data_IF_656915068376
#
_entry.id   IF_656915068376
#
_cell.length_a   1.000
_cell.length_b   1.000
_cell.length_c   1.000
_cell.angle_alpha   90.00
_cell.angle_beta   90.00
_cell.angle_gamma   90.00
#
_symmetry.space_group_name_H-M   'P 1'
#
loop_
_entity.id
_entity.type
_entity.pdbx_description
1 polymer ?
#
# COMPACT_ATOMS: atom_id res chain seq x y z
N UNK A 1 -47.89 36.48 48.02
CA UNK A 1 -47.20 36.78 47.20
C UNK A 1 -46.98 35.22 46.51
N UNK A 2 -46.63 35.31 44.99
CA UNK A 2 -46.61 33.99 44.33
C UNK A 2 -44.93 33.50 44.28
N UNK A 3 -44.81 32.46 43.70
CA UNK A 3 -43.59 32.36 43.01
C UNK A 3 -42.93 30.62 43.42
N UNK A 4 -43.17 29.95 42.61
CA UNK A 4 -42.56 28.54 42.02
C UNK A 4 -40.77 29.16 41.69
N UNK A 5 -40.36 27.89 41.53
CA UNK A 5 -39.13 27.67 40.53
C UNK A 5 -37.63 28.21 40.35
N UNK A 6 -36.99 26.79 41.11
CA UNK A 6 -36.15 26.10 40.01
C UNK A 6 -34.72 26.74 40.71
N UNK A 7 -33.51 25.64 40.31
CA UNK A 7 -33.16 25.15 38.78
C UNK A 7 -32.07 24.04 39.49
N UNK A 8 -31.46 23.17 38.83
CA UNK A 8 -30.74 22.26 39.28
C UNK A 8 -29.92 21.97 37.85
N UNK A 9 -28.69 23.08 38.59
CA UNK A 9 -27.50 23.36 37.72
C UNK A 9 -26.50 22.11 37.42
N UNK A 10 -26.95 21.02 36.80
CA UNK A 10 -26.33 20.33 36.45
C UNK A 10 -24.84 20.63 35.16
N UNK A 11 -24.18 20.74 35.38
CA UNK A 11 -23.23 21.17 34.50
C UNK A 11 -22.38 19.98 33.49
N UNK A 12 -23.48 20.11 32.39
CA UNK A 12 -23.02 18.67 31.10
C UNK A 12 -21.04 19.28 30.92
N UNK A 13 -20.71 18.33 31.04
CA UNK A 13 -19.23 18.31 30.69
C UNK A 13 -19.47 17.68 29.04
N UNK A 14 -18.54 18.47 28.32
CA UNK A 14 -18.88 18.24 27.09
C UNK A 14 -17.50 17.73 26.52
N UNK A 15 -18.23 16.33 26.85
CA UNK A 15 -16.73 15.35 26.64
C UNK A 15 -15.84 15.71 24.75
N UNK A 16 -14.95 16.09 25.20
CA UNK A 16 -13.96 16.20 24.08
C UNK A 16 -13.50 14.82 23.46
N UNK A 17 -14.09 14.42 22.64
CA UNK A 17 -13.52 13.29 21.47
C UNK A 17 -11.85 13.88 21.11
N UNK A 18 -11.03 12.89 20.69
CA UNK A 18 -10.14 13.01 20.54
C UNK A 18 -9.91 14.47 19.20
N UNK A 19 -8.37 15.04 19.66
CA UNK A 19 -8.23 16.08 18.32
C UNK A 19 -8.08 15.99 17.31
N UNK A 20 -8.69 16.27 15.95
CA UNK A 20 -8.54 15.67 14.77
C UNK A 20 -6.97 16.61 14.77
N UNK A 21 -5.97 16.09 14.60
CA UNK A 21 -4.65 16.83 14.61
C UNK A 21 -4.27 17.07 12.68
N UNK A 22 -4.28 18.27 12.95
CA UNK A 22 -4.85 18.73 11.72
C UNK A 22 -2.49 19.13 11.52
N UNK A 23 -2.83 18.55 10.52
CA UNK A 23 -1.11 18.30 9.98
C UNK A 23 -0.79 19.51 8.94
N UNK A 24 -1.67 20.22 8.62
CA UNK A 24 -1.38 21.11 7.54
C UNK A 24 -1.02 22.22 8.24
N UNK A 25 -1.19 22.34 10.03
CA UNK A 25 -0.72 23.29 10.97
C UNK A 25 1.06 22.86 11.74
N UNK A 26 1.45 21.87 11.21
CA UNK A 26 2.85 21.36 11.81
C UNK A 26 4.00 22.01 11.35
N UNK A 27 5.36 22.03 11.68
CA UNK A 27 5.98 23.10 11.07
C UNK A 27 7.11 22.18 10.41
N UNK A 28 6.53 20.56 10.72
CA UNK A 28 7.87 19.99 10.09
C UNK A 28 6.93 19.21 8.63
N UNK A 29 5.86 19.03 8.80
CA UNK A 29 4.89 19.35 7.70
C UNK A 29 4.47 20.28 6.09
N UNK A 30 4.46 21.17 7.21
CA UNK A 30 5.06 22.45 6.27
C UNK A 30 6.55 22.56 5.77
N UNK A 31 7.59 22.29 6.14
CA UNK A 31 8.96 22.28 5.56
C UNK A 31 8.81 20.76 4.62
N UNK A 32 8.19 19.55 5.25
CA UNK A 32 7.83 18.68 4.13
C UNK A 32 7.57 19.16 2.55
N UNK A 33 6.40 19.54 2.77
CA UNK A 33 5.77 20.43 1.31
C UNK A 33 6.58 21.60 0.61
N UNK A 34 7.29 22.61 1.52
CA UNK A 34 8.24 23.35 1.01
C UNK A 34 9.01 22.88 0.36
N UNK A 35 9.97 21.77 0.69
CA UNK A 35 11.10 20.87 0.15
C UNK A 35 10.56 20.07 -0.79
N UNK A 36 9.44 19.85 -0.95
CA UNK A 36 8.76 18.90 -2.05
C UNK A 36 8.24 19.55 -3.65
N UNK A 37 8.23 20.86 -3.11
CA UNK A 37 7.26 21.66 -4.27
C UNK A 37 8.02 23.24 -4.23
N UNK A 38 9.10 23.74 -3.36
CA UNK A 38 9.79 25.15 -3.63
C UNK A 38 9.12 26.63 -3.01
N UNK A 39 7.83 25.79 -2.26
CA UNK A 39 7.50 27.12 -0.91
C UNK A 39 6.24 26.26 -0.54
N UNK A 40 5.57 26.57 0.64
CA UNK A 40 4.46 25.69 1.26
C UNK A 40 3.12 26.17 0.19
N UNK A 41 3.07 24.82 -0.62
CA UNK A 41 1.93 24.51 -1.37
C UNK A 41 0.86 23.81 -0.62
N UNK A 42 -0.30 25.14 -0.57
CA UNK A 42 -1.47 25.22 -0.36
C UNK A 42 -2.17 23.22 -0.69
N UNK A 43 -1.87 23.23 -1.89
CA UNK A 43 -2.55 21.91 -2.40
C UNK A 43 -2.12 21.03 -1.53
N UNK A 44 -0.41 21.05 -1.47
CA UNK A 44 0.07 19.32 -0.33
C UNK A 44 -0.40 19.71 1.10
N UNK A 45 -0.40 21.25 1.38
CA UNK A 45 -1.18 21.16 3.04
C UNK A 45 -2.59 20.70 3.11
N UNK A 46 -3.37 20.60 2.00
CA UNK A 46 -5.12 20.41 1.96
C UNK A 46 -5.04 18.79 1.72
N UNK A 47 -3.98 18.15 0.90
CA UNK A 47 -4.16 16.81 0.64
C UNK A 47 -3.84 16.26 1.95
N UNK A 48 -2.92 16.57 2.76
CA UNK A 48 -2.13 16.22 3.75
C UNK A 48 -2.88 16.54 5.17
N UNK A 49 -4.22 17.08 5.30
CA UNK A 49 -4.37 17.86 6.39
C UNK A 49 -5.17 16.99 7.37
N UNK A 50 -5.49 16.10 6.86
CA UNK A 50 -6.57 15.17 7.36
C UNK A 50 -5.87 13.23 6.91
N UNK A 51 -4.93 13.41 6.60
CA UNK A 51 -3.88 12.23 6.44
C UNK A 51 -4.25 11.25 7.96
N UNK A 52 -4.36 10.09 8.12
CA UNK A 52 -4.50 9.63 9.17
C UNK A 52 -3.11 9.18 9.55
N UNK A 53 -2.00 9.44 9.21
CA UNK A 53 -1.08 9.25 10.21
C UNK A 53 0.36 10.68 9.57
N UNK A 54 1.79 10.72 10.29
CA UNK A 54 2.45 11.80 9.89
C UNK A 54 2.85 11.39 8.46
N UNK A 55 2.48 12.39 7.47
CA UNK A 55 2.51 12.41 6.08
C UNK A 55 4.05 12.57 5.69
N UNK A 56 4.76 13.06 6.47
CA UNK A 56 6.00 13.96 6.08
C UNK A 56 6.74 12.10 5.38
N UNK A 57 7.01 11.27 5.57
CA UNK A 57 7.53 10.07 4.76
C UNK A 57 7.24 9.84 3.58
N UNK A 58 5.40 10.00 3.47
CA UNK A 58 5.00 9.89 2.33
C UNK A 58 5.19 11.44 1.02
N UNK A 59 5.84 12.18 1.67
CA UNK A 59 5.76 13.56 0.79
C UNK A 59 7.44 13.45 0.45
N UNK A 60 8.11 12.74 1.01
CA UNK A 60 10.19 12.46 1.08
C UNK A 60 9.71 11.75 0.13
N UNK A 61 8.63 10.69 0.57
CA UNK A 61 8.93 9.34 -0.95
C UNK A 61 8.86 9.77 -2.04
N UNK A 62 7.39 10.46 -1.87
CA UNK A 62 6.77 11.15 -3.63
C UNK A 62 7.64 11.81 -4.16
N UNK A 63 8.00 12.83 -3.26
CA UNK A 63 9.03 13.68 -3.69
C UNK A 63 10.53 12.73 -4.71
N UNK A 64 11.25 12.14 -4.14
CA UNK A 64 12.08 10.95 -4.62
C UNK A 64 11.61 10.28 -5.57
N UNK A 65 10.47 9.83 -5.77
CA UNK A 65 9.57 8.93 -7.05
C UNK A 65 9.55 9.95 -8.22
N UNK A 66 8.93 11.10 -7.88
CA UNK A 66 8.72 11.74 -9.10
C UNK A 66 9.55 13.32 -9.34
N UNK A 67 10.53 13.78 -8.80
CA UNK A 67 10.96 14.42 -8.93
C UNK A 67 11.68 14.96 -10.45
N UNK A 68 11.81 15.56 -10.95
CA UNK A 68 11.30 17.45 -10.82
C UNK A 68 9.62 17.31 -11.09
N UNK A 69 9.08 16.41 -11.11
CA UNK A 69 7.54 16.47 -11.59
C UNK A 69 6.50 17.07 -10.66
N UNK A 70 6.43 18.41 -10.65
CA UNK A 70 5.45 18.54 -9.22
C UNK A 70 3.89 18.45 -9.54
N UNK A 71 3.53 18.23 -10.69
CA UNK A 71 2.10 17.12 -11.16
C UNK A 71 1.85 15.73 -10.24
N UNK A 72 3.29 15.52 -10.84
CA UNK A 72 3.08 13.67 -10.36
C UNK A 72 3.53 13.41 -8.59
N UNK A 73 4.30 14.24 -7.96
CA UNK A 73 4.49 14.47 -6.48
C UNK A 73 3.30 14.67 -5.89
N UNK A 74 2.85 15.74 -6.72
CA UNK A 74 1.11 16.08 -5.58
C UNK A 74 0.22 14.94 -6.08
N UNK A 75 -0.16 14.45 -7.11
CA UNK A 75 -0.92 13.08 -7.70
C UNK A 75 -0.51 11.62 -6.58
N UNK A 76 0.86 11.68 -6.06
CA UNK A 76 1.15 10.95 -5.28
C UNK A 76 1.18 11.00 -4.09
N UNK A 77 0.90 12.29 -2.93
CA UNK A 77 0.79 13.01 -2.10
C UNK A 77 -0.76 12.43 -1.77
N UNK A 78 -1.68 13.17 -2.76
CA UNK A 78 -3.08 12.87 -2.77
C UNK A 78 -3.31 11.60 -2.73
N UNK A 79 -2.71 10.72 -3.19
CA UNK A 79 -3.17 9.57 -3.48
C UNK A 79 -2.70 8.88 -2.08
N UNK A 80 -1.48 8.40 -1.41
CA UNK A 80 -1.16 7.87 -0.10
C UNK A 80 -1.78 8.62 0.79
N UNK A 81 -2.01 10.10 0.81
CA UNK A 81 -2.67 10.68 2.02
C UNK A 81 -3.67 9.84 2.63
N UNK A 82 -4.73 9.58 1.32
CA UNK A 82 -5.84 8.80 1.67
C UNK A 82 -5.65 6.92 1.75
N UNK A 83 -4.27 6.81 1.95
CA UNK A 83 -4.17 5.15 2.26
C UNK A 83 -4.48 4.92 3.34
N UNK A 84 -5.00 3.81 4.04
CA UNK A 84 -5.83 2.95 5.49
C UNK A 84 -4.30 2.84 6.09
N UNK A 85 -2.97 3.07 6.05
CA UNK A 85 -1.86 2.54 6.33
C UNK A 85 -0.80 3.85 5.76
N UNK A 86 0.72 3.48 6.55
CA UNK A 86 1.27 4.76 6.28
C UNK A 86 2.25 4.28 5.28
N UNK A 87 2.02 5.24 3.53
CA UNK A 87 2.19 4.77 2.54
C UNK A 87 3.94 4.90 2.21
N UNK A 88 4.52 4.93 2.48
CA UNK A 88 5.77 6.01 2.46
C UNK A 88 6.59 4.70 1.96
N UNK A 89 6.27 3.47 2.53
CA UNK A 89 7.59 2.10 1.95
C UNK A 89 6.95 1.71 1.21
N UNK A 90 5.93 1.55 0.54
CA UNK A 90 4.80 1.24 -0.69
C UNK A 90 5.37 2.20 -1.82
N UNK A 91 5.19 3.45 -1.42
CA UNK A 91 5.77 4.57 -2.82
C UNK A 91 7.39 4.04 -3.25
N UNK A 92 8.74 3.72 -2.02
CA UNK A 92 9.39 3.10 -2.29
C UNK A 92 9.75 2.33 -3.04
N UNK A 93 8.91 1.06 -2.99
CA UNK A 93 8.92 -0.18 -3.05
C UNK A 93 8.82 0.08 -4.93
N UNK A 94 7.41 0.64 -4.61
CA UNK A 94 6.58 0.53 -6.18
C UNK A 94 7.93 1.64 -7.27
N UNK A 95 8.60 2.78 -6.42
CA UNK A 95 9.32 3.31 -7.48
C UNK A 95 10.68 2.22 -7.72
N UNK A 96 11.13 1.58 -7.01
CA UNK A 96 12.13 0.67 -7.17
C UNK A 96 11.94 -0.21 -8.12
N UNK A 97 10.45 -0.68 -7.86
CA UNK A 97 10.25 -1.78 -9.07
C UNK A 97 10.20 -1.18 -10.63
N UNK A 98 9.31 -0.12 -10.34
CA UNK A 98 9.07 0.16 -11.87
C UNK A 98 9.98 1.56 -12.46
N UNK A 99 10.75 2.28 -11.87
CA UNK A 99 11.90 2.97 -12.49
C UNK A 99 12.53 3.15 -13.85
N UNK A 100 12.74 3.90 -14.53
CA UNK A 100 11.98 5.28 -14.80
C UNK A 100 10.78 5.61 -14.93
N UNK A 101 9.73 4.79 -14.99
CA UNK A 101 8.39 4.76 -15.90
C UNK A 101 7.32 5.36 -14.78
N UNK A 102 7.59 6.81 -15.03
CA UNK A 102 6.93 7.65 -13.68
C UNK A 102 5.16 6.83 -13.83
N UNK A 103 4.84 7.19 -14.75
CA UNK A 103 3.07 6.30 -15.21
C UNK A 103 2.97 4.49 -14.37
N UNK A 104 4.34 4.30 -14.45
CA UNK A 104 3.95 2.62 -13.66
C UNK A 104 4.30 2.84 -12.28
N UNK A 105 5.07 3.42 -11.60
CA UNK A 105 5.17 3.97 -10.52
C UNK A 105 3.82 4.45 -9.98
N UNK A 106 3.36 5.53 -10.69
CA UNK A 106 1.70 6.17 -9.94
C UNK A 106 1.24 5.13 -10.07
N UNK A 107 0.53 3.92 -11.41
CA UNK A 107 -0.30 3.19 -11.18
C UNK A 107 0.27 1.67 -10.10
N UNK A 108 1.40 1.68 -9.89
CA UNK A 108 1.59 1.08 -8.36
C UNK A 108 1.44 1.32 -7.10
N UNK A 109 1.84 2.37 -7.04
CA UNK A 109 0.68 3.39 -5.67
C UNK A 109 -0.35 3.09 -5.72
N UNK A 110 -0.94 3.59 -6.84
CA UNK A 110 -2.90 4.26 -6.45
C UNK A 110 -3.51 2.55 -6.45
N UNK A 111 -2.90 1.45 -6.64
CA UNK A 111 -2.93 0.15 -6.64
C UNK A 111 -2.83 -0.44 -5.08
N UNK A 112 -1.43 -0.27 -4.91
CA UNK A 112 -1.47 -0.58 -3.49
C UNK A 112 -1.48 0.10 -2.04
N UNK A 113 -1.85 1.66 -2.27
CA UNK A 113 -2.41 2.30 -1.84
C UNK A 113 -4.02 2.09 -1.54
N UNK A 114 -4.68 1.51 -2.11
CA UNK A 114 -6.19 1.03 -2.54
C UNK A 114 -6.54 -0.13 -1.47
N UNK A 115 -5.39 -0.92 -1.30
CA UNK A 115 -5.34 -2.30 -0.26
C UNK A 115 -5.75 -1.45 0.97
N UNK A 116 -5.90 -3.08 1.86
CA UNK A 116 -6.61 -2.85 3.07
C UNK A 116 -5.10 -2.86 4.00
N UNK A 117 -3.53 -2.93 3.62
CA UNK A 117 -2.09 -3.24 3.96
C UNK A 117 -1.38 -2.65 2.99
N UNK A 118 0.00 -2.36 4.13
CA UNK A 118 1.15 -2.13 3.21
C UNK A 118 1.92 -3.30 2.46
N UNK A 119 2.09 -3.00 0.89
CA UNK A 119 2.24 -3.79 0.40
C UNK A 119 3.98 -3.56 -0.21
N UNK A 120 4.50 -3.00 0.59
CA UNK A 120 5.69 -3.04 0.21
C UNK A 120 6.98 -4.50 0.00
N UNK A 121 6.27 -5.08 0.73
CA UNK A 121 7.13 -6.57 0.65
C UNK A 121 6.56 -7.34 -0.35
N UNK A 122 5.40 -7.50 -0.98
CA UNK A 122 4.69 -8.02 -1.93
C UNK A 122 5.20 -7.35 -3.45
N UNK A 123 5.08 -5.95 -3.49
CA UNK A 123 5.97 -5.20 -4.82
C UNK A 123 7.63 -6.03 -4.62
N UNK A 124 8.14 -6.03 -4.28
CA UNK A 124 9.57 -6.46 -3.95
C UNK A 124 9.54 -7.54 -4.19
N UNK A 125 8.76 -8.08 -3.87
CA UNK A 125 8.21 -10.12 -4.28
C UNK A 125 8.11 -10.18 -5.43
N UNK A 126 7.19 -9.39 -6.17
CA UNK A 126 6.74 -9.59 -7.38
C UNK A 126 7.96 -9.09 -8.10
N UNK A 127 8.43 -7.61 -8.05
CA UNK A 127 9.40 -7.46 -8.89
C UNK A 127 10.74 -8.67 -8.89
N UNK A 128 11.26 -9.15 -8.05
CA UNK A 128 12.02 -9.97 -7.79
C UNK A 128 11.75 -11.33 -9.01
N UNK A 129 10.28 -12.05 -8.98
CA UNK A 129 9.87 -13.24 -9.40
C UNK A 129 9.65 -12.70 -11.29
N UNK A 130 9.17 -11.44 -11.46
CA UNK A 130 9.05 -11.22 -12.86
C UNK A 130 9.63 -10.14 -13.69
N UNK A 131 10.80 -9.77 -12.65
CA UNK A 131 11.87 -8.90 -13.78
C UNK A 131 12.41 -9.47 -14.95
N UNK A 132 12.63 -9.16 -16.09
CA UNK A 132 12.55 -7.61 -16.28
C UNK A 132 11.00 -7.07 -16.69
N UNK A 133 9.99 -8.04 -17.10
CA UNK A 133 8.96 -7.50 -17.52
C UNK A 133 8.12 -7.00 -16.48
N UNK A 134 7.64 -5.42 -16.98
CA UNK A 134 6.83 -4.85 -15.95
C UNK A 134 5.58 -4.86 -16.49
N UNK A 135 5.07 -5.59 -17.19
CA UNK A 135 3.92 -5.91 -17.20
C UNK A 135 2.95 -7.08 -16.57
N UNK A 136 4.35 -7.90 -16.32
CA UNK A 136 4.17 -9.34 -15.44
C UNK A 136 4.37 -8.85 -13.99
N UNK A 137 5.39 -8.04 -13.78
CA UNK A 137 5.31 -7.40 -12.06
C UNK A 137 4.08 -6.99 -11.78
N UNK A 138 3.40 -5.86 -12.79
CA UNK A 138 2.18 -5.50 -12.37
C UNK A 138 1.02 -6.42 -12.13
N UNK A 139 1.03 -7.26 -12.83
CA UNK A 139 0.09 -8.59 -12.96
C UNK A 139 -0.35 -8.95 -11.68
N UNK A 140 1.14 -9.37 -11.09
CA UNK A 140 1.24 -9.89 -9.68
C UNK A 140 0.72 -8.87 -8.76
N UNK A 141 1.20 -7.80 -8.71
CA UNK A 141 1.06 -6.60 -7.76
C UNK A 141 -0.66 -6.19 -8.04
N UNK A 142 -1.25 -6.30 -9.02
CA UNK A 142 -2.50 -6.60 -8.93
C UNK A 142 -3.75 -7.82 -8.57
N UNK A 143 -2.91 -9.08 -8.45
CA UNK A 143 -3.38 -9.98 -7.70
C UNK A 143 -3.14 -10.33 -6.57
N UNK A 144 -2.37 -9.31 -5.49
CA UNK A 144 -2.75 -9.33 -4.21
C UNK A 144 -2.82 -8.25 -3.58
N UNK A 145 -3.06 -7.32 -4.56
CA UNK A 145 -3.55 -5.65 -4.15
C UNK A 145 -4.68 -5.97 -2.87
N UNK A 146 -5.33 -6.51 -3.20
CA UNK A 146 -6.91 -6.90 -2.23
C UNK A 146 -6.76 -7.91 -1.18
N UNK A 147 -5.59 -8.92 -0.66
CA UNK A 147 -5.76 -9.88 -0.26
C UNK A 147 -5.45 -9.53 1.06
N UNK A 148 -5.70 -10.44 2.37
CA UNK A 148 -6.17 -10.38 3.44
C UNK A 148 -4.95 -9.99 4.28
N UNK A 149 -3.71 -11.21 3.83
CA UNK A 149 -2.39 -11.34 4.38
C UNK A 149 -1.20 -10.93 3.89
N UNK A 150 -0.29 -11.17 3.69
CA UNK A 150 1.07 -10.83 3.99
C UNK A 150 1.64 -11.71 2.44
N UNK A 151 1.64 -11.06 1.27
CA UNK A 151 2.06 -11.64 -0.15
C UNK A 151 3.70 -12.28 -0.24
N UNK A 152 4.22 -11.70 0.32
CA UNK A 152 5.91 -11.89 0.13
C UNK A 152 6.09 -13.11 0.26
N UNK A 153 5.84 -13.68 1.21
CA UNK A 153 6.39 -15.30 1.33
C UNK A 153 5.75 -16.38 0.30
N UNK A 154 4.70 -16.43 -0.23
CA UNK A 154 4.02 -16.90 -1.03
C UNK A 154 4.55 -16.62 -2.63
N UNK A 155 4.77 -15.36 -2.83
CA UNK A 155 5.20 -14.97 -4.23
C UNK A 155 6.78 -15.72 -4.07
N UNK A 156 7.48 -15.62 -3.46
CA UNK A 156 8.45 -16.23 -3.06
C UNK A 156 8.64 -17.81 -2.94
N UNK A 157 7.55 -18.30 -2.75
CA UNK A 157 7.10 -20.05 -2.55
C UNK A 157 7.02 -20.34 -4.44
N UNK A 158 6.04 -19.70 -4.48
CA UNK A 158 5.63 -19.64 -6.28
C UNK A 158 6.64 -19.49 -6.78
N UNK A 159 7.60 -18.64 -6.88
CA UNK A 159 9.04 -18.77 -7.77
C UNK A 159 9.63 -19.72 -7.97
N UNK A 160 9.93 -20.44 -6.32
CA UNK A 160 10.13 -21.41 -6.21
C UNK A 160 10.02 -22.64 -6.83
N UNK A 161 8.93 -22.92 -6.57
CA UNK A 161 7.92 -23.89 -7.02
C UNK A 161 8.32 -23.97 -8.43
N UNK A 162 8.06 -22.90 -9.06
CA UNK A 162 7.41 -23.28 -10.98
C UNK A 162 8.30 -22.59 -11.40
N UNK A 163 10.23 -22.15 -11.05
CA UNK A 163 10.95 -21.43 -11.99
C UNK A 163 11.34 -22.84 -12.85
N UNK A 164 12.14 -22.69 -14.30
CA UNK A 164 11.92 -21.50 -14.97
C UNK A 164 10.46 -20.60 -15.44
N UNK A 165 9.35 -21.19 -15.02
CA UNK A 165 7.86 -21.28 -15.97
C UNK A 165 7.24 -19.60 -15.69
N UNK A 166 7.46 -18.72 -15.92
CA UNK A 166 6.58 -17.12 -15.83
C UNK A 166 5.52 -17.35 -15.37
N UNK A 167 4.73 -18.05 -16.61
CA UNK A 167 3.16 -18.64 -16.32
C UNK A 167 2.25 -19.06 -15.33
N UNK A 168 3.38 -20.04 -15.08
CA UNK A 168 2.86 -20.85 -13.60
C UNK A 168 3.22 -20.55 -12.32
N UNK A 169 4.80 -19.42 -12.20
CA UNK A 169 4.91 -18.88 -11.14
C UNK A 169 3.77 -18.12 -10.91
N UNK A 170 2.78 -17.14 -11.95
CA UNK A 170 1.92 -16.27 -12.01
C UNK A 170 0.64 -17.00 -11.92
N UNK A 171 0.27 -17.96 -12.07
CA UNK A 171 -1.19 -18.67 -11.89
C UNK A 171 -1.13 -19.57 -10.57
N UNK A 172 0.02 -19.82 -9.87
CA UNK A 172 0.30 -20.05 -8.27
C UNK A 172 0.22 -18.70 -7.62
N UNK A 173 0.78 -17.94 -8.00
CA UNK A 173 0.48 -16.17 -7.41
C UNK A 173 -0.93 -16.00 -6.72
N UNK A 174 -1.55 -16.32 -8.30
CA UNK A 174 -3.03 -15.95 -8.40
C UNK A 174 -3.72 -16.84 -7.50
N UNK A 175 -3.29 -17.79 -7.58
CA UNK A 175 -3.98 -19.24 -6.63
C UNK A 175 -3.80 -19.29 -5.05
N UNK A 176 -2.48 -18.29 -5.09
CA UNK A 176 -2.44 -18.00 -3.37
C UNK A 176 -3.05 -16.93 -2.84
N UNK A 177 -3.30 -15.64 -3.79
CA UNK A 177 -4.17 -14.77 -3.25
C UNK A 177 -5.48 -14.99 -2.65
N UNK A 178 -5.91 -15.69 -3.95
CA UNK A 178 -7.66 -16.34 -3.28
C UNK A 178 -7.72 -17.40 -2.04
N UNK A 179 -6.10 -17.63 -1.41
CA UNK A 179 -6.17 -18.30 -0.13
C UNK A 179 -6.36 -17.50 1.00
N UNK A 180 -7.32 -18.53 2.25
CA UNK A 180 -7.96 -17.70 3.20
C UNK A 180 -7.00 -17.85 4.67
N UNK A 181 -5.92 -18.90 4.01
CA UNK A 181 -4.85 -19.67 5.12
C UNK A 181 -3.20 -19.31 4.87
N UNK A 182 -2.27 -19.80 5.52
CA UNK A 182 -1.19 -20.34 5.41
C UNK A 182 -0.83 -20.57 3.89
N UNK A 183 -0.59 -19.73 2.41
CA UNK A 183 -0.50 -20.48 1.74
C UNK A 183 1.11 -20.83 1.25
N UNK A 184 2.14 -20.09 1.56
CA UNK A 184 3.22 -20.61 1.92
C UNK A 184 3.58 -21.74 2.00
N UNK A 185 3.41 -22.16 3.42
CA UNK A 185 3.31 -23.87 3.81
C UNK A 185 2.45 -24.56 3.23
N UNK A 186 1.20 -24.43 2.09
CA UNK A 186 0.51 -25.00 1.71
C UNK A 186 1.22 -25.54 0.18
N UNK A 187 1.54 -24.25 -0.58
CA UNK A 187 3.23 -24.13 -1.40
C UNK A 187 3.85 -25.17 -1.36
N UNK A 188 4.64 -25.29 -0.23
CA UNK A 188 5.92 -25.73 -0.38
C UNK A 188 5.27 -27.43 0.36
N UNK A 189 3.97 -27.80 0.76
CA UNK A 189 4.12 -29.15 0.40
C UNK A 189 3.34 -30.18 -0.63
N UNK A 190 3.06 -28.79 -1.29
CA UNK A 190 2.39 -28.96 -3.01
C UNK A 190 3.63 -29.24 -3.90
N UNK A 191 5.27 -28.92 -3.13
CA UNK A 191 6.21 -28.88 -4.17
C UNK A 191 7.35 -30.30 -4.08
N UNK A 192 6.29 -31.05 -3.96
CA UNK A 192 7.07 -32.38 -3.80
C UNK A 192 6.98 -33.52 -5.27
N UNK A 193 6.33 -32.40 -6.46
CA UNK A 193 6.31 -33.27 -7.72
C UNK A 193 7.11 -32.79 -8.73
N UNK A 194 7.40 -33.53 -10.18
CA UNK A 194 8.67 -33.47 -10.88
C UNK A 194 7.88 -32.61 -12.01
N UNK A 195 6.58 -32.48 -12.14
CA UNK A 195 5.84 -31.38 -13.28
C UNK A 195 5.42 -30.20 -12.63
N UNK A 196 5.31 -29.39 -12.80
CA UNK A 196 4.65 -27.78 -13.07
C UNK A 196 2.54 -27.98 -13.22
N UNK A 197 2.45 -28.82 -13.79
CA UNK A 197 0.69 -29.03 -13.97
C UNK A 197 0.54 -29.51 -12.62
N UNK A 198 1.29 -30.88 -12.00
CA UNK A 198 0.76 -31.27 -10.70
C UNK A 198 0.88 -30.63 -9.72
N UNK A 199 1.88 -29.79 -9.38
CA UNK A 199 2.25 -28.99 -8.88
C UNK A 199 1.44 -27.91 -8.62
N UNK A 200 0.48 -27.15 -9.38
CA UNK A 200 -0.61 -26.03 -9.76
C UNK A 200 -1.35 -26.70 -9.62
N UNK A 201 -1.96 -28.02 -9.76
CA UNK A 201 -3.16 -28.74 -9.35
C UNK A 201 -3.12 -29.05 -8.00
N UNK A 202 -2.51 -29.15 -7.58
CA UNK A 202 -2.09 -28.89 -6.37
C UNK A 202 -2.22 -28.17 -5.42
N UNK A 203 -1.56 -26.73 -5.69
CA UNK A 203 -2.02 -25.64 -5.05
C UNK A 203 -3.27 -24.83 -5.08
N UNK A 204 -3.76 -25.19 -6.43
CA UNK A 204 -5.14 -24.74 -6.46
C UNK A 204 -6.22 -25.54 -5.76
N UNK A 205 -5.93 -26.68 -5.16
CA UNK A 205 -7.04 -27.63 -4.26
C UNK A 205 -6.88 -27.09 -2.99
N UNK A 206 -5.17 -26.98 -2.15
CA UNK A 206 -5.28 -26.42 -1.08
C UNK A 206 -5.60 -25.17 -0.81
N UNK A 207 -4.85 -24.17 -1.58
CA UNK A 207 -5.80 -22.58 -1.92
C UNK A 207 -7.27 -22.44 -1.14
N UNK A 208 -8.01 -23.49 -1.54
CA UNK A 208 -9.83 -23.11 -1.47
C UNK A 208 -10.12 -23.22 -0.15
#
# INVERSE_FOLDING_TARGET
DHGHGGDHGHGGDHGHGPAVVSWASEPRVIQACSRAFGSPTAACLDAVDRAAFDPTALIGACKDAFSPYGSDVQTCVTTGARARFEPGATVAACKAAFAPYGSDVQTCVAKATAGAREQSGAIGACKRAFAPYGSDVMTCIDSVAGTRWEPGAAIDACKRAFAPYGSDVQACVRAAADATRDPAGAIDACNVGNFASDKLACVKRVAR
#
